data_IF_229015498556
#
_entry.id   IF_229015498556
#
_cell.length_a   1.000
_cell.length_b   1.000
_cell.length_c   1.000
_cell.angle_alpha   90.00
_cell.angle_beta   90.00
_cell.angle_gamma   90.00
#
_symmetry.space_group_name_H-M   'P 1'
#
loop_
_entity.id
_entity.type
_entity.pdbx_description
1 polymer ?
#
# COMPACT_ATOMS: atom_id res chain seq x y z
N UNK A 1 4.81 -0.68 13.24
CA UNK A 1 4.67 0.37 11.93
C UNK A 1 3.47 1.13 11.44
N UNK A 2 3.08 2.13 11.62
CA UNK A 2 1.72 2.86 11.55
C UNK A 2 1.29 2.71 10.37
N UNK A 3 0.02 2.88 10.30
CA UNK A 3 -0.99 2.18 8.97
C UNK A 3 -0.71 3.78 8.31
N UNK A 4 -0.63 3.73 7.05
CA UNK A 4 -0.52 4.57 5.72
C UNK A 4 -1.09 5.78 5.78
N UNK A 5 -2.83 5.81 6.76
CA UNK A 5 -3.34 6.80 6.50
C UNK A 5 -3.02 8.07 7.80
N UNK A 6 -2.52 7.54 9.05
CA UNK A 6 -1.77 7.84 9.84
C UNK A 6 -0.58 8.79 9.47
N UNK A 7 0.38 8.28 8.86
CA UNK A 7 1.61 8.37 8.22
C UNK A 7 1.77 9.51 6.95
N UNK A 8 0.56 9.17 6.25
CA UNK A 8 0.88 10.17 5.01
C UNK A 8 -0.81 11.35 4.54
N UNK A 9 -1.56 10.88 5.49
CA UNK A 9 -2.75 11.30 5.33
C UNK A 9 -3.29 12.88 6.35
N UNK A 10 -2.94 12.00 7.67
CA UNK A 10 -3.33 12.90 9.29
C UNK A 10 -2.38 13.17 9.43
N UNK A 11 -1.28 13.41 8.90
CA UNK A 11 0.00 13.90 9.58
C UNK A 11 0.55 15.31 8.46
N UNK A 12 0.20 14.75 6.98
CA UNK A 12 1.00 15.73 6.14
C UNK A 12 -0.28 16.77 5.92
N UNK A 13 0.64 18.18 6.31
CA UNK A 13 -0.18 19.11 5.40
C UNK A 13 0.44 19.21 3.97
N UNK A 14 -0.37 18.85 2.92
CA UNK A 14 0.17 19.47 1.59
C UNK A 14 -0.27 20.42 0.67
N UNK A 15 0.73 21.44 0.15
CA UNK A 15 0.80 22.30 -0.08
C UNK A 15 -0.14 22.33 -1.25
N UNK A 16 -0.60 21.62 -1.82
CA UNK A 16 -1.59 20.94 -2.85
C UNK A 16 -2.13 19.94 -3.04
N UNK A 17 -3.44 19.75 -3.90
CA UNK A 17 -4.04 18.26 -4.15
C UNK A 17 -2.90 17.86 -5.36
N UNK A 18 -1.96 18.44 -5.80
CA UNK A 18 -0.78 18.12 -6.99
C UNK A 18 0.01 17.14 -6.30
N UNK A 19 0.69 17.53 -5.38
CA UNK A 19 2.00 17.33 -4.63
C UNK A 19 1.38 16.30 -3.54
N UNK A 20 0.01 16.38 -3.01
CA UNK A 20 -0.38 14.89 -2.50
C UNK A 20 -0.80 14.06 -3.12
N UNK A 21 -1.32 13.69 -4.32
CA UNK A 21 -1.58 13.21 -5.01
C UNK A 21 0.01 12.32 -5.97
N UNK A 22 1.46 13.13 -6.04
CA UNK A 22 2.41 12.20 -6.46
C UNK A 22 2.66 11.78 -5.09
N UNK A 23 2.99 12.43 -3.79
CA UNK A 23 3.45 12.15 -2.52
C UNK A 23 2.79 10.54 -2.39
N UNK A 24 1.63 10.56 -2.12
CA UNK A 24 0.25 9.37 -2.32
C UNK A 24 0.54 8.29 -2.64
N UNK A 25 0.96 8.61 -4.10
CA UNK A 25 1.37 7.33 -5.34
C UNK A 25 2.33 6.76 -4.56
N UNK A 26 3.18 7.81 -4.41
CA UNK A 26 4.97 6.95 -3.83
C UNK A 26 4.75 5.66 -2.79
N UNK A 27 3.51 6.36 -1.82
CA UNK A 27 3.93 5.83 -0.35
C UNK A 27 2.65 5.00 -0.61
N UNK A 28 1.81 4.85 -1.43
CA UNK A 28 0.83 3.56 -1.86
C UNK A 28 1.62 2.34 -2.80
N UNK A 29 2.38 2.77 -3.34
CA UNK A 29 3.59 1.98 -4.64
C UNK A 29 4.61 0.97 -3.32
N UNK A 30 5.05 1.49 -2.79
CA UNK A 30 5.78 1.09 -1.13
C UNK A 30 4.99 0.01 -0.39
N UNK A 31 3.99 0.91 0.05
CA UNK A 31 3.28 0.12 1.05
C UNK A 31 2.16 -1.15 0.51
N UNK A 32 2.28 -1.05 -0.61
CA UNK A 32 1.65 -2.64 -1.58
C UNK A 32 2.58 -3.13 -2.09
N UNK A 33 3.43 -2.97 -2.34
CA UNK A 33 4.89 -3.89 -3.28
C UNK A 33 6.35 -4.10 -2.41
N UNK A 34 6.60 -3.14 -1.25
CA UNK A 34 7.40 -3.85 -0.90
C UNK A 34 7.44 -3.82 1.07
N UNK A 35 6.47 -3.56 1.40
CA UNK A 35 5.79 -3.69 2.84
C UNK A 35 5.35 -4.78 3.39
N UNK A 36 5.86 -5.49 4.37
CA UNK A 36 5.49 -6.92 4.55
C UNK A 36 4.51 -6.66 5.82
N UNK A 37 3.53 -7.43 6.10
CA UNK A 37 1.93 -7.03 6.85
C UNK A 37 1.92 -8.12 7.57
N UNK A 38 2.26 -8.34 9.03
CA UNK A 38 1.77 -9.50 9.62
C UNK A 38 0.39 -10.30 9.96
N UNK A 39 -0.19 -9.24 9.80
CA UNK A 39 -1.73 -10.03 9.40
C UNK A 39 -1.92 -10.92 8.07
N UNK A 40 -0.59 -10.19 7.10
CA UNK A 40 -0.67 -10.86 5.69
C UNK A 40 0.31 -12.32 5.48
N UNK A 41 0.80 -12.75 6.88
CA UNK A 41 1.51 -13.79 7.04
C UNK A 41 3.13 -12.95 6.46
N UNK A 42 3.18 -12.03 6.64
CA UNK A 42 4.61 -11.29 6.15
C UNK A 42 5.03 -11.41 4.82
N UNK A 43 3.51 -11.22 4.17
CA UNK A 43 3.31 -10.64 2.65
C UNK A 43 2.70 -9.38 2.46
N UNK A 44 3.00 -8.63 1.22
CA UNK A 44 2.75 -7.37 0.76
C UNK A 44 1.07 -7.49 0.37
N UNK A 45 0.47 -6.19 -0.02
CA UNK A 45 -0.69 -6.85 -0.06
C UNK A 45 -1.17 -7.04 -2.07
N UNK A 46 0.04 -6.38 -2.09
CA UNK A 46 0.38 -6.93 -3.49
C UNK A 46 0.05 -8.28 -4.22
N UNK A 47 0.62 -8.96 -2.95
CA UNK A 47 1.46 -10.66 -3.26
C UNK A 47 -0.35 -11.37 -2.91
N UNK A 48 -1.43 -10.94 -2.03
CA UNK A 48 -2.19 -11.26 -1.54
C UNK A 48 -3.40 -11.06 -2.69
N UNK A 49 -3.25 -9.96 -2.88
CA UNK A 49 -4.85 -9.13 -3.44
C UNK A 49 -4.42 -9.61 -5.02
N UNK A 50 -3.37 -9.07 -5.82
CA UNK A 50 -3.14 -9.10 -7.04
C UNK A 50 -2.47 -10.95 -7.98
N UNK A 51 -2.62 -11.33 -6.81
CA UNK A 51 -1.82 -12.73 -7.43
C UNK A 51 -3.22 -13.61 -8.40
N UNK A 52 -2.55 -13.75 -9.56
CA UNK A 52 -3.61 -15.00 -10.20
C UNK A 52 -3.98 -15.91 -9.55
N UNK A 53 -5.47 -15.33 -9.99
CA UNK A 53 -6.50 -15.93 -9.16
C UNK A 53 -6.29 -17.32 -9.78
N UNK A 54 -5.27 -18.60 -8.93
CA UNK A 54 -5.26 -19.71 -9.20
C UNK A 54 -6.34 -20.13 -9.94
N UNK A 55 -6.33 -20.89 -11.50
CA UNK A 55 -7.55 -21.47 -11.88
C UNK A 55 -7.45 -22.89 -11.04
N UNK A 56 -8.73 -23.16 -10.73
CA UNK A 56 -8.89 -24.83 -9.77
C UNK A 56 -8.36 -25.23 -10.79
N UNK A 57 -7.66 -26.54 -11.02
CA UNK A 57 -7.39 -27.55 -11.39
C UNK A 57 -8.35 -28.33 -11.51
N UNK A 58 -9.83 -28.76 -12.98
CA UNK A 58 -10.70 -29.46 -12.40
C UNK A 58 -9.99 -30.99 -12.19
#
# INVERSE_FOLDING_TARGET
MPPLKEEEVYLKDYPSPREARQQLSTSLSFYNGERLHQSLDYRTPAEVHFAPLHASSA
#
